data_IF_672232438289
#
_entry.id   IF_672232438289
#
_cell.length_a   1.000
_cell.length_b   1.000
_cell.length_c   1.000
_cell.angle_alpha   90.00
_cell.angle_beta   90.00
_cell.angle_gamma   90.00
#
_symmetry.space_group_name_H-M   'P 1'
#
loop_
_entity.id
_entity.type
_entity.pdbx_description
1 polymer ?
#
# COMPACT_ATOMS: atom_id res chain seq x y z
N UNK A 1 22.78 9.77 9.33
CA UNK A 1 22.72 9.34 8.24
C UNK A 1 21.23 8.42 8.37
N UNK A 2 19.82 9.16 8.68
CA UNK A 2 18.83 8.21 8.52
C UNK A 2 18.66 7.14 7.00
N UNK A 3 18.87 6.06 6.89
CA UNK A 3 18.88 5.34 5.70
C UNK A 3 17.13 5.38 5.31
N UNK A 4 17.42 6.18 3.73
CA UNK A 4 15.94 5.98 3.71
C UNK A 4 15.77 4.27 3.24
N UNK A 5 15.20 3.98 4.24
CA UNK A 5 14.60 2.18 4.11
C UNK A 5 13.62 2.37 3.13
N UNK A 6 14.62 1.33 1.88
CA UNK A 6 13.72 0.76 0.64
C UNK A 6 12.25 0.69 1.18
N UNK A 7 10.89 1.28 0.42
CA UNK A 7 10.41 -0.23 0.48
C UNK A 7 9.81 -1.13 -0.95
N UNK A 8 10.06 -1.73 -0.32
CA UNK A 8 10.16 -3.10 -1.22
C UNK A 8 8.43 -3.96 -1.43
N UNK A 9 7.71 -4.46 -2.62
CA UNK A 9 6.74 -4.95 -2.49
C UNK A 9 7.57 -6.44 -2.09
N UNK A 10 6.64 -7.00 -1.74
CA UNK A 10 6.12 -8.27 -1.30
C UNK A 10 6.43 -9.74 -2.46
N UNK A 11 5.99 -9.19 -3.39
CA UNK A 11 5.94 -9.97 -5.05
C UNK A 11 5.88 -8.91 -6.21
N UNK A 12 6.35 -9.11 -7.36
CA UNK A 12 6.41 -8.86 -8.82
C UNK A 12 4.56 -8.48 -9.16
N UNK A 13 3.41 -9.40 -8.56
CA UNK A 13 2.60 -8.76 -9.11
C UNK A 13 1.78 -8.00 -7.79
N UNK A 14 1.99 -7.57 -6.76
CA UNK A 14 1.91 -6.76 -5.98
C UNK A 14 2.39 -5.33 -6.27
N UNK A 15 4.15 -5.34 -6.84
CA UNK A 15 4.08 -4.48 -7.61
C UNK A 15 3.48 -3.70 -8.88
N UNK A 16 3.07 -4.59 -9.83
CA UNK A 16 2.32 -4.42 -10.67
C UNK A 16 0.98 -3.83 -10.20
N UNK A 17 -0.37 -4.84 -9.49
CA UNK A 17 -0.95 -3.99 -9.20
C UNK A 17 -0.97 -2.64 -8.60
N UNK A 18 0.04 -2.63 -7.69
CA UNK A 18 -0.19 -1.06 -7.26
C UNK A 18 0.09 0.41 -8.54
N UNK A 19 0.78 0.00 -9.07
CA UNK A 19 0.82 0.83 -10.63
C UNK A 19 -0.38 1.00 -11.30
N UNK A 20 -1.10 -0.18 -11.00
CA UNK A 20 -2.84 -0.03 -12.06
C UNK A 20 -3.63 0.26 -11.19
N UNK A 21 -3.47 1.10 -10.09
CA UNK A 21 -4.73 1.66 -9.04
C UNK A 21 -5.54 2.63 -9.96
N UNK A 22 -6.37 2.65 -9.82
CA UNK A 22 -7.22 3.98 -9.73
C UNK A 22 -7.33 4.71 -9.30
N UNK A 23 -7.44 6.48 -9.35
CA UNK A 23 -7.15 7.19 -8.26
C UNK A 23 -8.45 7.47 -7.67
N UNK A 24 -9.33 6.57 -8.42
CA UNK A 24 -10.98 6.68 -7.35
C UNK A 24 -10.73 6.17 -6.07
N UNK A 25 -9.36 4.86 -5.79
CA UNK A 25 -8.81 3.89 -4.95
C UNK A 25 -8.49 5.01 -3.93
N UNK A 26 -7.51 5.77 -4.34
CA UNK A 26 -6.61 6.67 -3.57
C UNK A 26 -7.29 7.49 -2.83
N UNK A 27 -8.61 8.28 -3.76
CA UNK A 27 -9.57 8.95 -2.90
C UNK A 27 -10.25 8.20 -1.46
N UNK A 28 -10.57 7.03 -2.09
CA UNK A 28 -11.69 6.28 -1.09
C UNK A 28 -10.11 6.01 0.27
N UNK A 29 -8.61 5.39 -0.04
CA UNK A 29 -8.06 5.48 1.00
C UNK A 29 -8.21 6.87 2.20
N UNK A 30 -7.53 7.85 1.42
CA UNK A 30 -7.73 9.27 1.94
C UNK A 30 -8.56 9.54 2.95
N UNK A 31 -9.81 9.14 2.61
CA UNK A 31 -11.48 9.97 3.38
C UNK A 31 -12.09 9.08 4.07
N UNK A 32 -11.99 7.36 3.62
CA UNK A 32 -12.43 6.37 4.48
C UNK A 32 -11.70 5.68 5.32
N UNK A 33 -9.76 6.00 5.72
CA UNK A 33 -9.09 5.62 6.25
C UNK A 33 -8.77 4.49 6.08
N UNK A 34 -9.25 3.80 5.07
CA UNK A 34 -9.28 1.60 5.27
C UNK A 34 -8.67 1.99 4.11
N UNK A 35 -7.55 1.10 3.88
CA UNK A 35 -6.85 0.34 2.74
C UNK A 35 -7.28 -0.96 2.15
N UNK A 36 -7.62 -1.48 1.05
CA UNK A 36 -7.00 -3.23 1.01
C UNK A 36 -5.70 -3.53 0.16
N UNK A 37 -5.00 -4.23 0.99
CA UNK A 37 -4.02 -4.60 0.96
C UNK A 37 -4.22 -5.42 -0.37
N UNK A 38 -2.69 -6.02 -1.09
CA UNK A 38 -3.04 -6.51 -2.57
C UNK A 38 -3.54 -7.91 -2.37
N UNK A 39 -3.41 -8.42 -1.20
CA UNK A 39 -4.52 -10.03 -0.42
C UNK A 39 -5.89 -9.66 -0.37
N UNK A 40 -6.36 -8.51 -0.33
CA UNK A 40 -7.63 -8.16 0.07
C UNK A 40 -7.95 -7.80 1.76
N UNK A 41 -6.92 -7.97 2.37
CA UNK A 41 -6.26 -7.84 3.77
C UNK A 41 -7.19 -6.12 3.61
N UNK A 42 -7.94 -5.86 4.94
CA UNK A 42 -8.12 -4.61 5.19
C UNK A 42 -6.85 -4.03 6.03
N UNK A 43 -6.91 -2.78 6.06
CA UNK A 43 -5.65 -2.14 6.80
C UNK A 43 -5.36 -0.85 6.83
N UNK A 44 -4.83 -0.23 7.52
CA UNK A 44 -4.95 1.86 7.98
C UNK A 44 -4.22 1.77 6.68
N UNK A 45 -4.15 2.88 6.39
CA UNK A 45 -3.45 3.77 5.23
C UNK A 45 -1.65 3.78 5.22
N UNK A 46 -1.03 3.32 6.36
CA UNK A 46 -0.34 3.07 6.88
C UNK A 46 0.23 2.23 7.08
N UNK A 47 -0.76 1.54 7.26
CA UNK A 47 -0.76 -0.66 7.52
C UNK A 47 0.30 -1.41 6.72
N UNK A 48 0.54 -2.45 7.46
CA UNK A 48 0.87 -3.66 6.98
C UNK A 48 -0.51 -5.07 7.60
N UNK A 49 -0.70 -5.78 6.96
CA UNK A 49 -1.26 -6.53 7.46
C UNK A 49 -0.47 -8.02 7.92
N UNK A 50 -0.98 -8.98 8.41
CA UNK A 50 -0.56 -10.05 9.29
C UNK A 50 0.04 -11.04 8.02
N UNK A 51 0.06 -10.99 7.07
CA UNK A 51 0.21 -12.04 6.04
C UNK A 51 1.47 -11.29 4.94
N UNK A 52 1.87 -9.65 5.79
CA UNK A 52 2.98 -9.06 5.37
C UNK A 52 2.73 -8.24 4.11
N UNK A 53 1.53 -7.92 3.67
CA UNK A 53 0.81 -7.00 2.48
C UNK A 53 0.94 -5.51 3.15
N UNK A 54 1.74 -4.57 2.20
CA UNK A 54 1.42 -3.58 2.62
C UNK A 54 0.51 -2.92 1.92
N UNK A 55 -0.12 -1.32 2.67
CA UNK A 55 -0.89 -0.70 1.95
C UNK A 55 -0.62 -0.21 0.69
N UNK A 56 -1.43 0.45 -0.68
CA UNK A 56 -0.74 0.93 -1.64
C UNK A 56 0.09 2.59 -1.12
N UNK A 57 -0.44 2.98 -0.19
CA UNK A 57 0.07 4.31 -0.13
C UNK A 57 1.77 4.22 0.82
N UNK A 58 2.00 3.23 1.55
CA UNK A 58 3.28 2.85 1.47
C UNK A 58 4.19 2.57 0.34
N UNK A 59 3.56 1.28 -0.79
CA UNK A 59 4.16 1.19 -1.73
C UNK A 59 4.67 2.63 -2.91
N UNK A 60 3.52 3.32 -2.80
CA UNK A 60 3.70 4.31 -3.61
C UNK A 60 4.78 5.53 -2.87
N UNK A 61 5.48 5.13 -1.70
CA UNK A 61 6.13 6.50 -0.73
C UNK A 61 5.13 7.87 -0.54
N UNK A 62 4.20 7.22 -0.39
CA UNK A 62 3.22 8.60 -0.09
C UNK A 62 3.43 9.07 1.47
N UNK A 63 3.58 7.74 1.75
CA UNK A 63 3.66 7.90 3.41
C UNK A 63 4.78 7.16 4.25
#
# INVERSE_FOLDING_TARGET
>A
LMSEEQVVPNTAAEAEWVLDLEFEVLEHILFDGIADAYDGCRVEPDGICTHGYKSPLILMGMI
#
